data_IF_081530479525
#
_entry.id   IF_081530479525
#
_cell.length_a   1.000
_cell.length_b   1.000
_cell.length_c   1.000
_cell.angle_alpha   90.00
_cell.angle_beta   90.00
_cell.angle_gamma   90.00
#
_symmetry.space_group_name_H-M   'P 1'
#
loop_
_entity.id
_entity.type
_entity.pdbx_description
1 polymer ?
#
# COMPACT_ATOMS: atom_id res chain seq x y z
N UNK A 1 31.03 7.45 25.30
CA UNK A 1 29.78 7.88 25.15
C UNK A 1 28.70 7.06 25.46
N UNK A 2 28.25 7.18 26.57
CA UNK A 2 27.04 6.57 27.63
C UNK A 2 25.53 7.07 26.21
N UNK A 3 25.05 5.84 25.39
CA UNK A 3 24.08 6.28 24.67
C UNK A 3 23.00 6.34 26.15
N UNK A 4 22.73 7.59 26.11
CA UNK A 4 21.70 8.45 26.76
C UNK A 4 20.23 8.04 26.26
N UNK A 5 20.00 7.25 26.78
CA UNK A 5 18.28 6.54 26.13
C UNK A 5 17.57 7.51 27.24
N UNK A 6 16.71 8.54 26.31
CA UNK A 6 15.31 9.02 27.24
C UNK A 6 14.58 8.29 27.03
N UNK A 7 13.43 8.59 28.10
CA UNK A 7 11.76 7.96 27.45
C UNK A 7 10.70 9.27 27.39
N UNK A 8 9.79 8.88 25.87
CA UNK A 8 9.02 9.36 25.21
C UNK A 8 8.03 9.13 25.24
N UNK A 9 7.10 9.73 25.87
CA UNK A 9 5.47 9.96 25.71
C UNK A 9 4.83 10.37 24.74
N UNK A 10 3.77 9.67 24.38
CA UNK A 10 3.05 10.15 22.69
C UNK A 10 1.69 10.68 23.65
N UNK A 11 0.95 10.98 23.24
CA UNK A 11 -0.62 11.93 23.73
C UNK A 11 -1.11 12.16 22.56
N UNK A 12 -2.82 11.74 22.24
CA UNK A 12 -3.39 12.17 20.89
C UNK A 12 -4.29 13.50 21.65
N UNK A 13 -4.11 14.16 21.14
CA UNK A 13 -5.33 15.32 21.42
C UNK A 13 -5.22 15.79 23.06
N UNK A 14 -6.40 15.74 23.66
CA UNK A 14 -6.51 15.85 25.25
C UNK A 14 -6.37 14.85 26.38
N UNK A 15 -6.13 13.77 25.60
CA UNK A 15 -6.03 12.65 26.22
C UNK A 15 -4.85 12.42 27.68
N UNK A 16 -5.44 11.44 28.95
CA UNK A 16 -4.82 11.80 29.51
C UNK A 16 -3.63 10.47 29.66
N UNK A 17 -3.63 9.48 29.03
CA UNK A 17 -3.37 8.34 28.78
C UNK A 17 -2.29 8.22 27.64
N UNK A 18 -0.99 7.91 27.57
CA UNK A 18 -0.11 7.97 26.16
C UNK A 18 -0.93 7.21 25.87
N UNK A 19 -0.79 7.02 24.36
CA UNK A 19 -1.05 6.39 22.87
C UNK A 19 0.37 5.16 22.79
N UNK A 20 1.50 5.75 23.68
CA UNK A 20 2.67 4.89 23.35
C UNK A 20 3.71 5.43 24.45
N UNK A 21 4.32 4.37 24.77
CA UNK A 21 5.81 4.80 25.83
C UNK A 21 6.81 4.08 25.35
N UNK A 22 7.50 5.28 24.81
CA UNK A 22 9.29 4.67 23.98
C UNK A 22 10.19 5.12 24.40
N UNK A 23 11.44 4.16 23.96
CA UNK A 23 12.53 4.82 24.51
C UNK A 23 13.38 5.38 23.12
N UNK A 24 14.05 6.53 23.39
CA UNK A 24 14.81 6.89 21.94
C UNK A 24 15.81 6.30 21.65
N UNK A 25 16.53 6.49 20.66
CA UNK A 25 16.06 6.92 19.04
C UNK A 25 15.34 5.40 19.02
N UNK A 26 13.67 5.91 18.26
CA UNK A 26 13.13 4.75 17.53
C UNK A 26 12.46 5.32 16.55
N UNK A 27 11.62 4.34 15.67
CA UNK A 27 11.22 4.39 14.70
C UNK A 27 9.56 4.03 15.57
N UNK A 28 8.58 4.88 14.82
CA UNK A 28 7.40 4.34 16.01
C UNK A 28 6.23 4.58 14.42
N UNK A 29 5.13 3.16 14.20
CA UNK A 29 4.30 3.08 13.52
C UNK A 29 3.23 3.75 13.97
N UNK A 30 2.59 4.46 13.61
CA UNK A 30 1.46 5.12 13.89
C UNK A 30 0.45 4.82 13.37
N UNK A 31 -0.65 3.86 14.00
CA UNK A 31 -1.87 3.81 13.08
C UNK A 31 -2.83 4.76 13.87
N UNK A 32 -3.35 5.59 12.28
CA UNK A 32 -4.37 6.38 12.06
C UNK A 32 -5.66 5.82 12.05
N UNK A 33 -5.95 4.62 10.94
CA UNK A 33 -7.22 4.06 10.92
C UNK A 33 -8.38 3.84 11.82
N UNK A 34 -7.89 4.15 13.57
CA UNK A 34 -9.36 4.17 14.53
C UNK A 34 -9.15 5.68 15.14
N UNK A 35 -8.18 6.28 14.46
CA UNK A 35 -8.48 8.20 14.74
C UNK A 35 -10.00 8.61 14.34
N UNK A 36 -10.66 9.57 14.71
CA UNK A 36 -11.74 10.22 13.87
C UNK A 36 -11.24 11.13 12.98
N UNK A 37 -11.89 11.18 11.80
CA UNK A 37 -11.51 12.40 10.84
C UNK A 37 -11.70 13.79 11.42
N UNK A 38 -10.85 14.89 11.11
CA UNK A 38 -10.76 15.61 11.83
C UNK A 38 -8.99 16.84 11.83
N UNK A 39 -9.18 17.60 12.33
CA UNK A 39 -7.81 18.36 13.42
C UNK A 39 -7.55 17.36 14.74
N UNK A 40 -6.50 17.27 14.76
CA UNK A 40 -5.94 16.50 15.93
C UNK A 40 -4.49 17.17 16.79
N UNK A 41 -3.95 16.95 17.56
CA UNK A 41 -2.88 17.10 18.38
C UNK A 41 -1.87 16.38 18.53
N UNK A 42 -0.99 16.01 18.38
CA UNK A 42 0.23 15.09 19.14
C UNK A 42 0.97 15.51 19.59
N UNK A 43 0.92 15.31 21.09
CA UNK A 43 2.03 15.77 21.98
C UNK A 43 2.69 14.77 22.30
N UNK A 44 4.17 15.02 22.03
CA UNK A 44 5.21 14.26 22.50
C UNK A 44 5.81 14.55 23.99
N UNK A 45 5.71 14.27 24.55
CA UNK A 45 6.63 14.73 26.32
C UNK A 45 7.43 13.74 26.68
N UNK A 46 8.82 13.93 26.36
CA UNK A 46 10.57 13.56 26.27
C UNK A 46 10.83 13.78 28.00
N UNK A 47 11.23 12.63 28.53
CA UNK A 47 11.80 12.81 29.99
C UNK A 47 13.40 12.19 29.68
N UNK A 48 14.16 13.18 30.21
CA UNK A 48 15.62 12.92 30.54
C UNK A 48 15.89 12.27 31.30
N UNK A 49 17.13 11.39 31.47
CA UNK A 49 17.80 10.62 32.89
C UNK A 49 17.98 11.58 34.03
N UNK A 50 18.40 13.02 33.53
CA UNK A 50 18.04 14.07 34.23
C UNK A 50 16.88 14.82 34.70
N UNK A 51 15.78 14.32 34.56
CA UNK A 51 14.87 14.46 35.44
C UNK A 51 14.35 15.85 34.53
N UNK A 52 14.58 16.42 33.41
CA UNK A 52 14.07 16.85 32.75
C UNK A 52 13.36 16.88 31.50
N UNK A 53 12.02 17.27 31.26
CA UNK A 53 10.69 17.35 30.70
C UNK A 53 11.08 18.17 29.40
N UNK A 54 10.74 17.71 28.08
CA UNK A 54 10.73 18.48 26.98
C UNK A 54 9.62 18.15 26.32
N UNK A 55 8.72 19.10 26.09
CA UNK A 55 6.92 19.02 25.27
C UNK A 55 7.43 19.51 23.92
N UNK A 56 6.91 18.62 22.87
CA UNK A 56 6.29 18.85 21.69
C UNK A 56 4.89 18.65 20.93
N UNK A 57 4.09 19.80 20.32
CA UNK A 57 2.87 19.34 19.80
C UNK A 57 3.53 19.59 18.36
N UNK A 58 2.71 18.48 17.23
CA UNK A 58 2.40 18.90 15.83
C UNK A 58 0.46 18.44 15.84
N UNK A 59 0.47 19.45 15.14
CA UNK A 59 -1.09 19.45 14.53
C UNK A 59 -0.92 18.74 13.18
N UNK A 60 -2.01 17.65 12.83
CA UNK A 60 -2.31 16.96 11.80
C UNK A 60 -3.93 17.02 11.52
N UNK A 61 -4.12 16.51 10.53
CA UNK A 61 -5.28 16.33 10.16
C UNK A 61 -5.78 14.64 9.38
N UNK A 62 -6.37 14.32 10.44
CA UNK A 62 -7.01 12.37 9.83
C UNK A 62 -8.59 12.92 8.78
N UNK A 63 -7.62 12.25 7.74
CA UNK A 63 -8.94 11.71 6.97
C UNK A 63 -8.90 10.07 6.35
N UNK A 64 -9.64 9.16 6.99
CA UNK A 64 -10.11 7.89 6.75
C UNK A 64 -11.03 7.53 5.99
N UNK A 65 -12.14 8.63 6.20
CA UNK A 65 -13.83 8.41 5.88
C UNK A 65 -13.40 9.21 3.92
N UNK A 66 -14.90 8.85 3.71
CA UNK A 66 -15.17 9.32 2.32
C UNK A 66 -14.55 10.56 1.92
N UNK A 67 -13.67 10.42 0.82
CA UNK A 67 -13.45 11.82 -0.10
C UNK A 67 -14.73 12.31 -0.65
N UNK A 68 -15.45 13.48 -0.62
CA UNK A 68 -16.43 14.28 -0.73
C UNK A 68 -15.50 15.18 -2.41
N UNK A 69 -16.15 14.97 -3.60
CA UNK A 69 -16.09 16.36 -4.56
C UNK A 69 -17.40 16.79 -4.67
N UNK A 70 -17.28 18.12 -5.26
CA UNK A 70 -18.43 18.92 -5.91
C UNK A 70 -17.85 19.84 -6.55
N UNK A 71 -18.93 19.62 -7.56
CA UNK A 71 -18.78 20.38 -9.04
C UNK A 71 -19.91 21.41 -9.11
N UNK A 72 -19.64 22.18 -9.77
CA UNK A 72 -20.73 23.33 -10.13
C UNK A 72 -20.46 24.28 -9.05
N UNK A 73 -19.47 24.39 -7.74
CA UNK A 73 -19.24 25.68 -7.06
C UNK A 73 -18.20 25.19 -6.75
N UNK A 74 -17.27 26.71 -6.61
CA UNK A 74 -15.88 26.88 -6.32
C UNK A 74 -15.71 27.59 -4.41
N UNK A 75 -14.76 27.56 -3.43
CA UNK A 75 -14.52 28.22 -2.35
C UNK A 75 -14.39 29.56 -3.20
N UNK A 76 -14.84 30.45 -2.38
CA UNK A 76 -15.62 32.10 -2.68
C UNK A 76 -16.28 32.24 -3.73
N UNK A 77 -17.31 31.77 -4.45
CA UNK A 77 -17.94 31.87 -5.47
C UNK A 77 -18.99 32.82 -5.00
N UNK A 78 -19.02 33.84 -5.88
CA UNK A 78 -20.32 34.76 -5.67
C UNK A 78 -21.24 34.07 -6.69
N UNK A 79 -22.72 33.69 -6.03
CA UNK A 79 -23.90 33.01 -6.89
C UNK A 79 -24.96 33.86 -6.36
N UNK A 80 -26.05 33.59 -7.56
CA UNK A 80 -27.14 34.36 -7.56
C UNK A 80 -28.46 33.42 -8.39
N UNK A 81 -29.32 33.23 -7.79
CA UNK A 81 -30.12 32.45 -8.03
C UNK A 81 -30.03 30.89 -7.70
N UNK A 82 -30.34 29.91 -8.49
CA UNK A 82 -30.64 28.71 -8.61
C UNK A 82 -29.38 27.48 -9.39
N UNK A 83 -28.62 27.26 -8.88
CA UNK A 83 -27.05 26.45 -9.69
C UNK A 83 -27.02 25.04 -9.78
N UNK A 84 -26.78 24.44 -10.91
CA UNK A 84 -26.88 22.54 -10.63
C UNK A 84 -25.51 22.57 -9.58
N UNK A 85 -25.66 21.52 -8.70
CA UNK A 85 -24.52 21.28 -8.20
C UNK A 85 -24.47 19.42 -8.44
N UNK A 86 -23.18 18.88 -8.34
CA UNK A 86 -22.98 17.38 -8.63
C UNK A 86 -21.98 17.22 -7.85
N UNK A 87 -22.73 16.14 -6.39
CA UNK A 87 -21.74 15.98 -5.66
C UNK A 87 -21.34 14.24 -5.60
N UNK A 88 -19.87 14.11 -5.49
CA UNK A 88 -19.39 12.87 -5.59
C UNK A 88 -19.01 12.61 -4.33
N UNK A 89 -19.23 11.11 -3.55
CA UNK A 89 -18.56 10.47 -2.88
C UNK A 89 -17.78 9.63 -3.32
N UNK A 90 -16.46 9.16 -2.63
CA UNK A 90 -15.65 8.46 -3.07
C UNK A 90 -14.98 7.64 -1.84
N UNK A 91 -15.64 6.28 -1.47
CA UNK A 91 -14.80 5.63 0.01
C UNK A 91 -13.66 5.11 -0.13
N UNK A 92 -12.52 4.94 0.02
CA UNK A 92 -10.81 4.59 0.02
C UNK A 92 -11.43 3.29 0.60
N UNK A 93 -12.30 2.39 0.38
CA UNK A 93 -12.35 1.21 0.83
C UNK A 93 -11.43 0.15 0.52
N UNK A 94 -10.60 -0.41 1.40
CA UNK A 94 -9.42 -0.79 1.03
C UNK A 94 -9.51 -1.64 -0.35
N UNK A 95 -8.84 -1.96 -1.16
CA UNK A 95 -8.67 -2.74 -2.24
C UNK A 95 -9.11 -3.80 -1.43
N UNK A 96 -9.77 -4.68 -1.56
CA UNK A 96 -9.97 -6.22 -1.23
C UNK A 96 -10.07 -7.03 -2.65
N UNK A 97 -8.74 -6.77 -3.00
CA UNK A 97 -8.27 -7.70 -4.39
C UNK A 97 -9.30 -7.38 -5.53
N UNK A 98 -8.88 -6.44 -6.39
CA UNK A 98 -8.59 -6.24 -7.66
C UNK A 98 -7.29 -7.17 -8.26
N UNK A 99 -8.34 -8.22 -8.23
CA UNK A 99 -8.17 -10.05 -9.10
C UNK A 99 -8.53 -9.20 -10.07
N UNK A 100 -7.89 -9.32 -11.41
CA UNK A 100 -8.06 -9.05 -13.01
C UNK A 100 -8.07 -10.61 -13.25
N UNK A 101 -8.94 -11.10 -12.63
CA UNK A 101 -8.75 -12.67 -13.11
C UNK A 101 -9.23 -12.48 -14.34
N UNK A 102 -8.08 -12.66 -15.54
CA UNK A 102 -8.29 -12.90 -16.98
C UNK A 102 -8.21 -12.28 -17.96
N UNK A 103 -7.11 -11.29 -17.69
CA UNK A 103 -6.08 -10.56 -18.62
C UNK A 103 -6.27 -11.76 -19.91
N UNK A 104 -5.88 -12.76 -19.47
CA UNK A 104 -5.01 -13.71 -20.65
C UNK A 104 -6.08 -14.18 -21.31
N UNK A 105 -6.34 -14.27 -22.44
CA UNK A 105 -6.64 -15.18 -23.50
C UNK A 105 -6.44 -16.03 -23.53
N UNK A 106 -6.83 -17.42 -23.32
CA UNK A 106 -5.98 -18.89 -23.91
C UNK A 106 -5.65 -19.33 -24.80
N UNK A 107 -4.35 -19.23 -25.07
CA UNK A 107 -4.28 -19.44 -26.42
C UNK A 107 -3.36 -20.85 -26.66
N UNK A 108 -3.61 -21.57 -27.37
CA UNK A 108 -3.46 -23.36 -27.94
C UNK A 108 -2.03 -22.68 -28.15
N UNK A 109 -1.37 -24.54 -27.85
CA UNK A 109 -0.07 -24.17 -28.41
C UNK A 109 0.39 -24.15 -29.64
N UNK A 110 1.66 -23.16 -30.14
CA UNK A 110 1.38 -22.72 -31.50
C UNK A 110 1.53 -23.83 -32.43
N UNK A 111 1.23 -24.07 -33.82
CA UNK A 111 1.65 -25.38 -34.82
C UNK A 111 3.04 -25.41 -34.62
N UNK A 112 3.91 -24.58 -34.65
CA UNK A 112 5.47 -24.69 -34.96
C UNK A 112 6.08 -25.57 -33.81
N UNK A 113 5.78 -25.74 -32.82
CA UNK A 113 6.24 -26.69 -31.37
C UNK A 113 5.84 -27.58 -32.03
N UNK A 114 4.54 -28.05 -32.44
CA UNK A 114 4.42 -29.70 -33.32
C UNK A 114 5.21 -29.83 -34.20
N UNK A 115 5.39 -28.89 -35.23
CA UNK A 115 6.68 -29.34 -36.45
C UNK A 115 7.76 -29.75 -35.50
N UNK A 116 8.51 -28.36 -34.62
CA UNK A 116 9.70 -29.00 -34.31
C UNK A 116 9.30 -30.49 -33.58
N UNK A 117 8.45 -31.09 -32.57
CA UNK A 117 8.38 -32.39 -32.14
C UNK A 117 8.86 -33.29 -33.11
N UNK A 118 7.83 -33.17 -34.16
CA UNK A 118 7.64 -33.96 -35.21
C UNK A 118 9.08 -34.08 -36.24
N UNK A 119 9.84 -33.30 -36.82
CA UNK A 119 11.29 -32.83 -36.67
C UNK A 119 12.34 -33.85 -35.85
N UNK A 120 12.27 -33.47 -34.57
CA UNK A 120 12.70 -34.37 -33.84
C UNK A 120 12.78 -35.61 -33.42
N UNK A 121 11.46 -36.17 -33.75
CA UNK A 121 11.04 -37.54 -33.90
C UNK A 121 11.14 -37.98 -34.87
N UNK A 122 11.15 -37.76 -35.89
CA UNK A 122 11.86 -37.77 -37.56
C UNK A 122 13.18 -38.33 -37.55
N UNK A 123 14.25 -37.89 -36.57
CA UNK A 123 15.45 -36.97 -36.66
C UNK A 123 16.15 -38.57 -36.01
N UNK A 124 15.51 -38.43 -34.63
CA UNK A 124 15.51 -39.89 -33.70
C UNK A 124 15.96 -40.85 -34.44
N UNK A 125 14.68 -40.93 -34.83
CA UNK A 125 14.18 -42.66 -35.84
C UNK A 125 14.98 -42.57 -36.86
N UNK A 126 15.34 -41.71 -37.56
CA UNK A 126 16.42 -41.66 -38.74
C UNK A 126 17.67 -42.57 -37.63
N UNK A 127 18.33 -41.57 -36.82
CA UNK A 127 19.21 -42.24 -36.49
C UNK A 127 19.41 -43.43 -35.35
N UNK A 128 18.27 -43.96 -35.25
CA UNK A 128 17.67 -45.29 -34.95
C UNK A 128 18.29 -46.52 -36.03
N UNK A 129 17.37 -45.92 -37.05
CA UNK A 129 17.05 -47.21 -37.67
C UNK A 129 18.42 -47.00 -38.76
N UNK A 130 19.47 -45.86 -38.80
CA UNK A 130 21.05 -46.24 -39.28
C UNK A 130 21.86 -46.95 -38.62
N UNK A 131 21.96 -46.89 -37.30
CA UNK A 131 22.59 -47.41 -36.63
C UNK A 131 22.37 -48.85 -36.16
N UNK A 132 21.10 -49.32 -36.65
CA UNK A 132 20.80 -50.57 -36.38
C UNK A 132 21.38 -51.20 -37.51
N UNK A 133 20.97 -50.18 -38.89
CA UNK A 133 21.48 -50.94 -39.92
C UNK A 133 23.08 -51.29 -40.18
N UNK A 134 23.83 -50.49 -39.70
CA UNK A 134 25.59 -50.37 -39.17
C UNK A 134 25.66 -51.39 -38.15
N UNK A 135 24.96 -51.91 -38.00
CA UNK A 135 24.90 -53.00 -36.86
C UNK A 135 25.98 -52.70 -35.86
N UNK A 136 25.97 -51.18 -34.86
CA UNK A 136 26.50 -50.75 -33.80
C UNK A 136 25.22 -50.94 -32.73
N UNK A 137 24.17 -51.82 -33.12
CA UNK A 137 23.57 -52.14 -31.29
C UNK A 137 23.04 -53.89 -32.03
#
# INVERSE_FOLDING_TARGET
MTKDHSKVFLFLDDEKQPIAELETPIVFNFDTNKIPDGEHILKIVSKSMTGREGIRLINFQVKNGPTISVEGLSENDIVEGSLPLMINAYDKGLPKSFVIEGSETPQTVPVWVWVMIMIILAWSAYYLITEYSNGIF
#
